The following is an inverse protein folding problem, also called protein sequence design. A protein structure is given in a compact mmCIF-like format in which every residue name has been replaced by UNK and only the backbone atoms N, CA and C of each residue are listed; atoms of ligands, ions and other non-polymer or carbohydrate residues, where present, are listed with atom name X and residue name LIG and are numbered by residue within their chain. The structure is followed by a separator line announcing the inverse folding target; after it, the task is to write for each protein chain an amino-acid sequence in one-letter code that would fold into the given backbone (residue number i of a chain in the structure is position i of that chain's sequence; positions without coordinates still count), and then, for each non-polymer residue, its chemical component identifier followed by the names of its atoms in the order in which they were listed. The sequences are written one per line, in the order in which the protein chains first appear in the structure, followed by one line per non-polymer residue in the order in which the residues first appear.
data_IF_910677164022
#
_entry.id   IF_910677164022
#
_cell.length_a   1.000
_cell.length_b   1.000
_cell.length_c   1.000
_cell.angle_alpha   90.00
_cell.angle_beta   90.00
_cell.angle_gamma   90.00
#
_symmetry.space_group_name_H-M   'P 1'
#
loop_
_entity.id
_entity.type
_entity.pdbx_description
1 polymer ?
#
# COMPACT_ATOMS: atom_id res chain seq x y z
N UNK A 1 -10.21 -13.63 -18.69
CA UNK A 1 -11.31 -13.29 -17.24
C UNK A 1 -10.80 -13.37 -16.48
N UNK A 2 -10.40 -14.72 -15.61
CA UNK A 2 -10.18 -15.00 -14.29
C UNK A 2 -9.50 -13.31 -13.84
N UNK A 3 -8.61 -12.99 -13.97
CA UNK A 3 -8.04 -11.64 -13.42
C UNK A 3 -9.00 -10.52 -13.34
N UNK A 4 -9.67 -10.43 -14.37
CA UNK A 4 -10.49 -9.31 -14.65
C UNK A 4 -11.79 -9.82 -13.13
N UNK A 5 -11.93 -10.43 -12.95
CA UNK A 5 -12.76 -11.06 -12.31
C UNK A 5 -12.65 -10.86 -10.43
N UNK A 6 -10.77 -11.35 -10.34
CA UNK A 6 -10.31 -11.28 -9.36
C UNK A 6 -10.76 -9.23 -9.01
N UNK A 7 -9.81 -8.96 -9.71
CA UNK A 7 -9.52 -7.68 -9.54
C UNK A 7 -11.09 -6.74 -9.18
N UNK A 8 -11.89 -7.09 -10.06
CA UNK A 8 -13.35 -6.65 -9.69
C UNK A 8 -13.60 -6.75 -7.82
N UNK A 9 -14.07 -7.86 -7.62
CA UNK A 9 -14.36 -8.50 -6.71
C UNK A 9 -12.99 -8.20 -5.50
N UNK A 10 -11.71 -7.86 -5.48
CA UNK A 10 -10.84 -7.18 -4.43
C UNK A 10 -11.32 -5.64 -4.61
N UNK A 11 -11.95 -4.94 -5.66
CA UNK A 11 -12.26 -3.69 -5.56
C UNK A 11 -13.66 -3.08 -5.14
N UNK A 12 -14.34 -4.14 -5.33
CA UNK A 12 -15.74 -3.99 -4.78
C UNK A 12 -16.11 -4.32 -3.09
N UNK A 13 -15.05 -5.12 -2.87
CA UNK A 13 -14.73 -5.40 -1.08
C UNK A 13 -14.24 -4.53 -0.50
N UNK A 14 -13.51 -3.34 -1.51
CA UNK A 14 -12.56 -1.86 -0.63
C UNK A 14 -13.78 -1.46 -0.61
N UNK A 15 -14.93 -1.12 -1.29
CA UNK A 15 -16.11 -0.51 -1.41
C UNK A 15 -16.54 -0.20 -0.28
N UNK A 16 -16.94 -1.52 0.35
CA UNK A 16 -18.13 -1.62 1.80
C UNK A 16 -16.65 -1.65 2.86
N UNK A 17 -15.95 -1.08 2.70
CA UNK A 17 -14.92 -1.26 3.88
C UNK A 17 -14.64 1.02 4.40
N UNK A 18 -15.09 1.47 3.49
CA UNK A 18 -15.42 2.62 3.80
C UNK A 18 -16.50 3.15 5.16
N UNK A 19 -17.75 2.57 4.65
CA UNK A 19 -19.08 2.94 5.29
C UNK A 19 -18.94 1.86 6.44
N UNK A 20 -18.38 0.76 6.56
CA UNK A 20 -18.08 0.08 7.47
C UNK A 20 -17.10 1.09 8.48
N UNK A 21 -16.00 1.45 8.25
CA UNK A 21 -14.76 2.39 8.94
C UNK A 21 -15.92 3.18 9.91
N UNK A 22 -16.20 3.92 8.71
CA UNK A 22 -17.25 5.27 9.36
C UNK A 22 -18.54 4.83 10.43
N UNK A 23 -18.92 3.65 10.60
CA UNK A 23 -19.91 2.97 11.33
C UNK A 23 -18.89 2.41 12.69
N UNK A 24 -17.62 1.66 11.97
CA UNK A 24 -16.95 0.87 13.33
C UNK A 24 -16.32 1.74 14.20
N UNK A 25 -16.05 3.18 13.70
CA UNK A 25 -15.01 3.99 14.76
C UNK A 25 -15.61 4.27 15.30
N UNK A 26 -15.69 5.03 17.12
CA UNK A 26 -16.75 5.42 17.88
C UNK A 26 -16.19 6.94 17.73
N UNK A 27 -15.37 7.59 16.99
CA UNK A 27 -15.62 9.48 17.12
C UNK A 27 -14.93 9.52 15.51
N UNK A 28 -15.30 9.76 14.93
CA UNK A 28 -14.85 10.49 13.59
C UNK A 28 -13.90 11.60 13.23
N UNK A 29 -12.98 11.92 14.36
CA UNK A 29 -11.85 12.12 15.09
C UNK A 29 -10.96 11.41 14.84
N UNK A 30 -11.04 9.92 15.02
CA UNK A 30 -10.43 8.73 14.92
C UNK A 30 -10.24 8.50 13.69
N UNK A 31 -11.68 8.62 12.85
CA UNK A 31 -11.46 8.14 11.14
C UNK A 31 -10.58 9.46 10.87
N UNK A 32 -10.28 10.21 10.69
CA UNK A 32 -9.58 11.47 10.20
C UNK A 32 -8.41 11.61 10.26
N UNK A 33 -7.70 11.08 11.75
CA UNK A 33 -6.44 11.12 12.49
C UNK A 33 -5.68 9.67 11.52
N UNK A 34 -6.85 8.02 11.35
CA UNK A 34 -6.26 7.23 11.02
C UNK A 34 -5.98 7.56 9.27
N UNK A 35 -7.11 8.41 8.69
CA UNK A 35 -6.38 8.67 7.72
C UNK A 35 -5.30 9.67 7.14
N UNK A 36 -5.19 10.41 8.01
CA UNK A 36 -3.75 11.21 8.01
C UNK A 36 -2.58 10.30 8.55
N UNK A 37 -2.45 9.42 9.03
CA UNK A 37 -1.90 8.36 9.73
C UNK A 37 -0.87 7.61 8.64
N UNK A 38 -2.22 7.15 7.76
CA UNK A 38 -2.20 6.55 6.27
C UNK A 38 -1.56 7.37 5.27
N UNK A 39 -1.78 8.58 5.12
CA UNK A 39 -0.93 8.96 4.37
C UNK A 39 0.78 9.67 4.47
N UNK A 40 0.87 9.75 5.83
CA UNK A 40 2.48 9.61 6.38
C UNK A 40 2.83 8.03 5.94
N UNK A 41 2.30 7.31 5.95
CA UNK A 41 2.67 6.02 5.10
C UNK A 41 2.92 6.08 4.32
N UNK A 42 2.11 6.22 3.67
CA UNK A 42 2.09 6.42 1.78
C UNK A 42 2.89 7.29 1.19
N UNK A 43 3.43 8.50 2.09
CA UNK A 43 4.23 9.20 1.62
C UNK A 43 5.70 8.63 2.01
N UNK A 44 6.32 7.64 3.12
CA UNK A 44 7.16 7.07 2.73
C UNK A 44 7.83 5.96 2.31
N UNK A 45 6.28 5.25 1.56
CA UNK A 45 6.59 3.92 0.92
C UNK A 45 7.46 4.33 -0.61
N UNK A 46 7.12 5.21 -0.98
CA UNK A 46 8.02 5.54 -2.26
C UNK A 46 9.63 5.63 -2.27
N UNK A 47 9.63 5.98 -0.87
CA UNK A 47 11.32 6.96 -0.73
C UNK A 47 11.92 4.91 0.17
N UNK A 48 11.27 4.39 0.65
CA UNK A 48 11.61 3.43 1.15
C UNK A 48 11.59 2.15 0.26
N UNK A 49 10.83 2.17 -0.47
CA UNK A 49 11.05 1.00 -1.85
C UNK A 49 12.10 1.40 -2.89
N UNK A 50 11.81 2.23 -2.78
CA UNK A 50 12.90 3.42 -4.11
C UNK A 50 12.16 3.06 -5.33
N UNK A 51 10.97 3.01 -5.46
CA UNK A 51 10.02 2.38 -6.67
C UNK A 51 9.95 1.43 -7.40
N UNK A 52 11.30 0.32 -6.42
CA UNK A 52 11.29 -0.78 -6.51
C UNK A 52 10.69 -2.07 -7.60
N UNK A 53 8.68 -1.65 -7.29
CA UNK A 53 7.82 -2.46 -7.46
C UNK A 53 7.55 -2.31 -9.02
N UNK A 54 7.85 -1.13 -9.73
CA UNK A 54 7.97 -1.11 -10.83
C UNK A 54 8.86 -1.81 -11.63
N UNK A 55 10.35 -2.12 -11.35
CA UNK A 55 11.57 -2.18 -11.79
C UNK A 55 10.87 -3.90 -11.70
N UNK A 56 10.64 -4.54 -10.62
CA UNK A 56 10.10 -5.73 -10.49
C UNK A 56 9.52 -6.73 -11.26
N UNK A 57 8.12 -6.04 -11.93
CA UNK A 57 7.55 -6.03 -12.93
C UNK A 57 8.20 -6.38 -14.17
N UNK A 58 8.90 -5.00 -14.18
CA UNK A 58 9.55 -4.83 -15.62
C UNK A 58 10.92 -6.39 -16.18
N UNK A 59 11.72 -6.00 -14.87
CA UNK A 59 12.56 -7.09 -15.11
C UNK A 59 12.77 -8.41 -14.77
N UNK A 60 11.36 -8.51 -14.08
CA UNK A 60 10.94 -10.18 -13.74
C UNK A 60 10.36 -10.64 -14.92
N UNK A 61 9.65 -9.92 -15.49
CA UNK A 61 9.27 -10.73 -17.18
C UNK A 61 10.00 -10.70 -18.59
N UNK A 62 11.48 -10.16 -17.94
CA UNK A 62 12.89 -10.26 -18.90
C UNK A 62 13.10 -11.69 -18.68
N UNK A 63 13.09 -12.49 -19.51
CA UNK A 63 13.60 -13.56 -19.87
C UNK A 63 15.10 -13.89 -19.62
N UNK A 64 15.99 -12.63 -19.81
CA UNK A 64 17.47 -12.41 -19.60
C UNK A 64 17.86 -12.51 -18.15
N UNK A 65 16.92 -12.40 -17.68
CA UNK A 65 17.40 -11.66 -15.93
C UNK A 65 16.95 -13.14 -15.65
N UNK A 66 18.11 -13.38 -14.52
CA UNK A 66 17.82 -14.90 -13.44
C UNK A 66 16.44 -13.82 -12.30
N UNK A 67 15.60 -14.59 -12.34
CA UNK A 67 14.37 -14.59 -11.41
C UNK A 67 14.55 -14.23 -9.70
N UNK A 68 15.99 -15.06 -8.88
CA UNK A 68 16.40 -15.32 -8.09
C UNK A 68 16.84 -13.39 -7.85
N UNK A 69 17.34 -13.16 -8.52
CA UNK A 69 18.30 -11.91 -8.29
C UNK A 69 17.85 -10.95 -8.38
N UNK A 70 16.26 -10.92 -9.51
CA UNK A 70 15.83 -9.70 -9.32
C UNK A 70 14.47 -9.54 -8.17
N UNK A 71 14.22 -10.61 -7.34
CA UNK A 71 13.48 -10.43 -6.27
C UNK A 71 14.37 -10.46 -4.71
N UNK A 72 15.96 -10.82 -4.73
CA UNK A 72 16.80 -10.75 -3.80
C UNK A 72 17.08 -8.80 -4.24
N UNK A 73 17.50 -8.68 -5.02
CA UNK A 73 17.83 -7.44 -5.11
C UNK A 73 16.31 -6.46 -4.85
N UNK A 74 15.36 -6.94 -5.22
CA UNK A 74 14.38 -5.70 -4.69
C UNK A 74 14.13 -6.39 -3.48
N UNK A 75 14.42 -7.13 -2.71
CA UNK A 75 14.19 -7.10 -1.21
C UNK A 75 15.23 -6.62 -0.55
N UNK A 76 16.41 -6.75 -1.03
CA UNK A 76 17.65 -5.91 -0.17
C UNK A 76 17.14 -4.03 -0.51
N UNK A 77 16.84 -3.46 -1.45
CA UNK A 77 16.54 -2.46 -1.90
C UNK A 77 15.95 -1.68 -0.56
N UNK A 78 14.46 -2.48 -0.62
CA UNK A 78 13.56 -2.00 0.42
C UNK A 78 14.12 -2.43 2.02
N UNK A 79 15.06 -3.61 2.54
CA UNK A 79 15.44 -3.74 3.87
C UNK A 79 16.76 -2.42 4.00
N UNK A 80 17.59 -1.95 2.93
CA UNK A 80 18.38 -0.79 2.75
C UNK A 80 17.45 0.68 2.93
N UNK A 81 16.56 0.27 2.15
CA UNK A 81 15.48 1.51 2.59
C UNK A 81 14.86 1.97 4.08
N UNK A 82 14.48 0.90 4.48
CA UNK A 82 13.83 0.92 5.52
C UNK A 82 15.24 0.82 6.54
N UNK A 83 15.87 0.14 6.38
CA UNK A 83 17.31 0.84 7.20
C UNK A 83 17.75 2.34 7.33
N UNK A 84 17.49 3.40 6.37
CA UNK A 84 17.82 4.20 6.38
C UNK A 84 17.35 4.87 6.84
N UNK A 85 15.47 4.60 7.01
CA UNK A 85 14.13 5.56 7.40
C UNK A 85 14.48 5.06 8.97
N UNK A 86 14.69 3.93 9.46
CA UNK A 86 15.09 4.15 10.87
C UNK A 86 16.13 4.85 11.44
N UNK A 87 16.90 5.01 10.35
CA UNK A 87 18.37 6.13 10.95
C UNK A 87 17.75 7.49 11.18
N UNK A 88 16.59 7.95 10.22
CA UNK A 88 16.17 8.85 10.06
C UNK A 88 14.62 9.09 11.37
N UNK A 89 14.96 7.83 12.02
CA UNK A 89 13.98 8.48 13.38
C UNK A 89 13.79 9.35 14.03
N UNK A 90 15.03 10.00 14.83
CA UNK A 90 15.08 11.42 15.20
C UNK A 90 14.60 12.47 14.44
N UNK A 91 13.95 12.85 12.74
CA UNK A 91 14.19 13.86 12.34
C UNK A 91 12.18 13.48 11.89
N UNK A 92 12.37 12.04 11.71
CA UNK A 92 10.60 11.56 11.87
C UNK A 92 9.44 12.45 13.32
N UNK A 93 10.21 12.33 14.04
CA UNK A 93 9.44 12.85 15.40
C UNK A 93 9.03 14.22 15.47
N UNK A 94 9.80 14.94 14.77
CA UNK A 94 9.24 16.63 14.21
C UNK A 94 7.78 16.68 13.58
N UNK A 95 7.33 15.70 12.67
CA UNK A 95 5.99 15.64 12.17
C UNK A 95 4.99 15.77 13.20
N UNK A 96 4.39 16.23 13.26
CA UNK A 96 3.02 15.79 13.68
C UNK A 96 2.24 14.28 14.36
N UNK A 97 2.03 14.11 14.91
CA UNK A 97 1.68 12.76 15.28
C UNK A 97 2.59 11.32 15.31
N UNK A 98 3.99 11.73 14.87
CA UNK A 98 4.73 10.90 14.93
C UNK A 98 5.35 10.50 15.81
N UNK A 99 5.25 11.17 17.15
CA UNK A 99 5.90 10.93 18.36
C UNK A 99 5.11 9.81 18.82
N UNK A 100 3.96 9.50 18.76
CA UNK A 100 2.76 8.98 19.13
C UNK A 100 3.07 7.56 18.32
N UNK A 101 2.23 7.65 16.97
CA UNK A 101 2.39 6.47 16.18
C UNK A 101 2.98 5.99 15.29
N UNK A 102 4.73 6.64 15.33
CA UNK A 102 5.71 6.77 14.33
C UNK A 102 6.29 5.12 14.43
N UNK A 103 6.32 4.48 15.70
CA UNK A 103 6.82 3.07 15.47
C UNK A 103 5.68 2.09 14.46
N UNK A 104 4.01 2.22 14.77
CA UNK A 104 3.09 1.97 13.75
C UNK A 104 3.35 2.27 12.30
N UNK A 105 3.65 3.55 11.82
CA UNK A 105 3.65 3.96 10.51
C UNK A 105 4.94 3.48 9.85
N UNK A 106 6.21 3.02 10.56
CA UNK A 106 7.47 2.20 10.52
C UNK A 106 7.46 0.67 9.76
N UNK A 107 6.33 -0.18 10.92
CA UNK A 107 5.52 -1.24 10.71
C UNK A 107 5.33 -1.06 9.17
N UNK A 108 3.99 -0.31 9.28
CA UNK A 108 2.98 -0.23 8.36
C UNK A 108 3.97 0.09 6.72
N UNK A 109 4.96 0.95 6.62
CA UNK A 109 5.66 0.85 5.43
C UNK A 109 6.18 -0.24 5.34
N UNK A 110 6.90 -0.56 6.51
CA UNK A 110 7.44 -2.21 5.73
C UNK A 110 7.18 -3.24 5.58
N UNK A 111 6.06 -3.59 6.15
CA UNK A 111 4.87 -4.64 5.55
C UNK A 111 4.23 -4.52 4.20
N UNK A 112 3.51 -3.15 3.77
CA UNK A 112 3.26 -2.70 2.54
C UNK A 112 4.10 -3.13 1.51
N UNK A 113 5.39 -2.58 1.72
CA UNK A 113 6.99 -2.48 1.00
C UNK A 113 6.61 -4.30 0.30
N UNK A 114 7.30 -4.84 1.67
CA UNK A 114 7.17 -6.06 1.49
C UNK A 114 5.78 -7.18 0.52
N UNK A 115 4.92 -6.86 1.05
CA UNK A 115 3.78 -7.03 0.43
C UNK A 115 3.96 -6.69 -1.01
N UNK A 116 3.91 -5.85 -1.38
CA UNK A 116 3.92 -4.92 -2.39
C UNK A 116 5.07 -6.04 -3.58
N UNK A 117 6.18 -6.05 -3.01
CA UNK A 117 7.43 -7.17 -3.52
C UNK A 117 7.00 -8.19 -3.70
N UNK A 118 6.14 -8.85 -2.71
CA UNK A 118 6.09 -10.13 -2.69
C UNK A 118 4.20 -10.35 -4.20
N UNK A 119 3.86 -9.24 -4.23
CA UNK A 119 2.76 -9.23 -4.94
C UNK A 119 3.00 -9.53 -6.82
N UNK A 120 4.11 -7.87 -6.92
CA UNK A 120 4.73 -7.77 -7.73
C UNK A 120 5.49 -8.94 -8.10
N UNK A 121 6.06 -9.68 -7.72
CA UNK A 121 6.91 -10.53 -8.25
C UNK A 121 6.41 -11.88 -8.87
N UNK A 122 5.08 -12.14 -7.98
CA UNK A 122 4.24 -13.23 -8.55
C UNK A 122 3.47 -12.62 -9.62
N UNK A 123 3.16 -11.58 -9.73
CA UNK A 123 2.20 -11.20 -11.42
C UNK A 123 3.86 -11.14 -12.30
N UNK A 124 5.12 -10.77 -12.13
CA UNK A 124 6.02 -10.72 -13.16
C UNK A 124 6.52 -12.42 -13.14
N UNK A 125 5.95 -13.26 -12.37
CA UNK A 125 5.95 -14.65 -12.87
C UNK A 125 4.49 -14.93 -13.65
N UNK A 126 3.74 -14.30 -14.23
CA UNK A 126 2.30 -14.32 -14.83
C UNK A 126 1.33 -15.29 -13.88
N UNK A 127 1.92 -15.82 -12.26
CA UNK A 127 0.53 -16.71 -11.71
C UNK A 127 0.21 -15.70 -11.15
N UNK A 128 -1.37 -15.54 -11.69
CA UNK A 128 -2.27 -14.46 -12.33
C UNK A 128 -3.18 -15.30 -10.94
N UNK A 129 -3.51 -16.87 -10.77
CA UNK A 129 -4.75 -17.18 -10.11
C UNK A 129 -3.85 -17.07 -8.50
N UNK A 130 -2.69 -16.98 -8.26
CA UNK A 130 -2.08 -16.59 -7.02
C UNK A 130 -2.48 -15.17 -6.95
N UNK A 131 -2.26 -14.49 -7.59
CA UNK A 131 -2.52 -13.10 -7.11
C UNK A 131 -3.91 -12.31 -6.93
N UNK A 132 -4.73 -13.32 -7.72
CA UNK A 132 -6.28 -12.88 -7.77
C UNK A 132 -6.40 -13.62 -6.14
N UNK A 133 -6.19 -14.46 -5.50
CA UNK A 133 -6.51 -15.11 -4.22
C UNK A 133 -5.78 -14.27 -2.87
N UNK A 134 -4.77 -14.02 -3.67
CA UNK A 134 -3.91 -12.83 -2.03
C UNK A 134 -4.63 -11.78 -2.52
N UNK A 135 -4.97 -11.32 -3.18
CA UNK A 135 -5.89 -9.62 -3.59
C UNK A 135 -7.20 -10.43 -2.21
N UNK A 136 -8.16 -11.13 -2.89
CA UNK A 136 -9.13 -11.67 -1.89
C UNK A 136 -8.77 -11.75 -0.45
N UNK A 137 -8.28 -12.63 -0.25
CA UNK A 137 -7.58 -13.19 0.68
C UNK A 137 -7.10 -11.88 1.83
N UNK A 138 -6.04 -10.59 1.13
CA UNK A 138 -5.87 -9.77 1.59
C UNK A 138 -6.85 -8.75 2.81
N UNK A 139 -7.80 -8.42 1.60
CA UNK A 139 -9.09 -7.65 1.54
C UNK A 139 -9.83 -8.17 2.54
N UNK A 140 -10.50 -9.64 2.75
CA UNK A 140 -10.83 -10.16 3.84
C UNK A 140 -10.21 -10.16 5.34
N UNK A 141 -9.21 -10.80 5.47
CA UNK A 141 -8.19 -10.64 6.44
C UNK A 141 -8.27 -9.22 6.84
N UNK A 142 -8.15 -8.07 6.35
CA UNK A 142 -8.14 -6.67 6.67
C UNK A 142 -9.39 -6.62 7.32
N UNK A 143 -10.23 -6.68 6.53
CA UNK A 143 -11.46 -6.72 6.98
C UNK A 143 -11.99 -7.11 8.58
N UNK A 144 -11.50 -8.33 8.94
CA UNK A 144 -11.57 -8.97 9.80
C UNK A 144 -10.68 -8.57 11.14
N UNK A 145 -9.74 -8.05 10.47
CA UNK A 145 -8.98 -7.40 11.27
C UNK A 145 -9.36 -6.01 12.15
N UNK A 146 -9.87 -5.68 10.78
CA UNK A 146 -10.79 -3.84 10.97
C UNK A 146 -11.85 -4.36 12.49
N UNK A 147 -12.76 -5.68 12.42
CA UNK A 147 -13.73 -5.89 13.02
C UNK A 147 -13.11 -6.48 14.41
N UNK A 148 -12.09 -7.06 14.72
CA UNK A 148 -11.57 -7.46 15.94
C UNK A 148 -11.03 -6.16 16.47
N UNK A 149 -9.84 -5.38 16.20
CA UNK A 149 -9.62 -3.94 16.06
C UNK A 149 -10.37 -2.80 16.67
N UNK A 150 -11.30 -2.27 15.93
CA UNK A 150 -11.98 -1.61 16.01
C UNK A 150 -13.43 -1.96 16.84
N UNK A 151 -14.00 -2.79 16.39
CA UNK A 151 -14.80 -3.15 17.31
C UNK A 151 -15.29 -3.74 18.41
N UNK A 152 -14.39 -5.06 18.53
CA UNK A 152 -14.00 -5.98 19.50
C UNK A 152 -13.07 -5.25 20.76
N UNK A 153 -11.93 -4.77 20.12
CA UNK A 153 -11.20 -4.04 21.01
C UNK A 153 -11.08 -2.69 21.30
N UNK A 154 -11.94 -1.87 20.46
CA UNK A 154 -11.94 -0.82 20.31
C UNK A 154 -10.99 0.27 20.23
N UNK A 155 -9.62 0.05 19.91
CA UNK A 155 -8.19 0.99 19.82
C UNK A 155 -8.52 1.91 18.67
N UNK A 156 -9.08 2.52 18.33
CA UNK A 156 -9.68 4.01 17.32
C UNK A 156 -8.26 3.54 16.41
N UNK A 157 -8.27 4.95 16.17
CA UNK A 157 -6.41 5.09 14.98
C UNK A 157 -5.23 3.86 15.10
N UNK A 158 -4.87 3.44 16.36
CA UNK A 158 -4.25 2.04 16.34
C UNK A 158 -4.89 1.01 15.92
N UNK A 159 -5.82 0.86 16.34
CA UNK A 159 -6.33 -0.62 15.89
C UNK A 159 -6.69 -0.54 14.01
N UNK A 160 -7.00 0.75 13.48
CA UNK A 160 -7.13 0.49 12.30
C UNK A 160 -5.89 0.66 11.54
N UNK A 161 -4.40 1.34 11.85
CA UNK A 161 -3.53 0.43 11.28
C UNK A 161 -2.62 -0.46 11.58
N UNK A 162 -2.99 -0.98 12.51
CA UNK A 162 -2.62 -2.44 13.21
C UNK A 162 -3.46 -3.54 12.11
N UNK A 163 -4.68 -3.16 11.79
CA UNK A 163 -5.58 -4.04 10.90
C UNK A 163 -4.97 -4.04 9.55
N UNK A 164 -4.55 -3.06 9.02
CA UNK A 164 -4.02 -2.94 7.57
C UNK A 164 -2.40 -3.52 7.99
N UNK A 165 -1.74 -3.58 8.81
CA UNK A 165 -0.43 -4.28 8.89
C UNK A 165 -0.76 -5.94 9.20
N UNK A 166 -1.75 -5.94 9.78
CA UNK A 166 -2.31 -7.90 9.91
C UNK A 166 -2.21 -8.45 8.45
N UNK A 167 -3.46 -7.27 7.77
CA UNK A 167 -4.09 -7.84 6.52
C UNK A 167 -2.77 -8.39 5.47
N UNK A 168 -1.40 -7.07 5.54
CA UNK A 168 -0.37 -6.77 4.03
C UNK A 168 0.47 -7.90 5.44
N UNK A 169 0.54 -8.41 6.51
CA UNK A 169 1.27 -9.54 6.81
C UNK A 169 0.72 -10.55 6.55
N UNK A 170 -0.65 -11.16 6.30
CA UNK A 170 -1.31 -12.38 6.37
C UNK A 170 -0.99 -12.66 4.63
N UNK A 171 -1.07 -11.63 4.04
CA UNK A 171 -0.60 -11.55 2.70
C UNK A 171 0.86 -12.19 1.98
N UNK A 172 1.82 -11.40 2.54
CA UNK A 172 2.87 -11.54 3.38
C UNK A 172 3.45 -13.14 3.56
N UNK A 173 2.66 -13.44 4.08
CA UNK A 173 3.18 -14.35 4.54
C UNK A 173 2.62 -15.81 3.80
N UNK A 174 1.00 -15.49 2.95
CA UNK A 174 0.40 -16.44 2.02
C UNK A 174 1.32 -16.52 0.67
N UNK A 175 2.16 -15.57 0.27
CA UNK A 175 2.26 -15.70 -0.78
C UNK A 175 3.94 -16.25 -0.59
N UNK A 176 4.62 -15.78 0.77
CA UNK A 176 5.97 -16.67 1.04
C UNK A 176 5.70 -18.17 0.55
N UNK A 177 4.51 -18.54 1.60
CA UNK A 177 4.28 -19.92 2.00
C UNK A 177 3.47 -20.57 0.63
N UNK A 178 2.57 -19.90 0.00
CA UNK A 178 2.25 -20.83 -1.11
C UNK A 178 3.09 -20.35 -2.85
N UNK A 179 3.62 -19.60 -2.65
CA UNK A 179 4.50 -19.28 -3.63
C UNK A 179 6.13 -19.73 -3.95
N UNK A 180 6.24 -20.05 -2.35
CA UNK A 180 7.84 -20.66 -1.88
C UNK A 180 8.80 -19.47 -1.93
N UNK A 181 8.72 -18.77 -2.10
CA UNK A 181 9.37 -17.20 -2.45
C UNK A 181 10.59 -17.11 -1.56
N UNK A 182 10.89 -17.68 -0.47
CA UNK A 182 11.65 -18.22 -0.04
C UNK A 182 13.03 -18.70 -0.81
N UNK A 183 13.00 -20.09 -1.78
CA UNK A 183 13.80 -20.39 -2.29
C UNK A 183 14.18 -19.28 -4.07
N UNK A 184 13.76 -18.28 -4.03
CA UNK A 184 14.04 -17.13 -4.72
C UNK A 184 15.11 -15.72 -4.04
N UNK A 185 15.40 -16.05 -2.29
CA UNK A 185 16.23 -15.33 -1.81
C UNK A 185 17.89 -16.11 -2.24
N UNK A 186 18.52 -15.54 -2.97
CA UNK A 186 19.94 -15.73 -3.05
C UNK A 186 21.25 -14.74 -2.79
N UNK A 187 21.72 -14.29 -1.32
CA UNK A 187 22.25 -13.42 -0.94
C UNK A 187 23.68 -13.64 -1.67
N UNK A 188 24.29 -14.71 -2.20
CA UNK A 188 25.24 -14.92 -2.48
C UNK A 188 26.09 -14.31 -4.11
N UNK A 189 24.56 -14.11 -4.69
CA UNK A 189 24.42 -14.15 -6.23
C UNK A 189 23.81 -12.59 -6.42
N UNK A 190 24.18 -11.62 -5.71
CA UNK A 190 23.99 -10.45 -5.97
C UNK A 190 23.90 -9.44 -7.06
N UNK A 191 23.49 -9.49 -8.36
CA UNK A 191 24.10 -9.00 -9.43
C UNK A 191 23.98 -7.49 -9.85
N UNK A 192 25.32 -6.49 -9.26
CA UNK A 192 25.36 -5.05 -9.07
C UNK A 192 25.01 -4.41 -10.24
N UNK A 193 25.30 -4.68 -11.21
CA UNK A 193 24.75 -4.26 -13.07
C UNK A 193 23.38 -4.48 -12.78
N UNK A 194 22.42 -5.47 -12.55
CA UNK A 194 21.01 -5.72 -12.25
C UNK A 194 20.73 -4.83 -11.63
N UNK A 195 20.91 -4.89 -10.66
CA UNK A 195 20.48 -4.07 -8.96
C UNK A 195 20.57 -2.36 -9.69
N UNK A 196 21.74 -2.12 -10.11
CA UNK A 196 21.56 -0.65 -10.63
C UNK A 196 20.82 -0.42 -11.93
N UNK A 197 20.67 -1.08 -13.02
CA UNK A 197 20.15 -1.36 -13.49
C UNK A 197 18.26 -1.05 -13.44
N UNK A 198 17.92 -1.73 -12.25
CA UNK A 198 16.48 -1.66 -11.67
C UNK A 198 16.23 -0.14 -10.57
N UNK A 199 17.58 0.29 -9.97
CA UNK A 199 16.95 1.34 -9.54
C UNK A 199 17.18 2.47 -10.29
N UNK A 200 18.13 2.46 -11.39
CA UNK A 200 18.20 3.95 -12.72
C UNK A 200 17.03 3.73 -13.83
N UNK A 201 16.21 2.34 -13.02
CA UNK A 201 14.80 2.87 -14.15
C UNK A 201 13.71 3.36 -12.63
N UNK A 202 13.73 2.90 -11.34
CA UNK A 202 13.05 3.34 -10.71
C UNK A 202 12.82 4.46 -10.15
N UNK A 203 14.18 4.58 -9.98
CA UNK A 203 13.93 6.35 -9.06
C UNK A 203 13.62 7.23 -10.31
N UNK A 204 13.41 7.46 -11.23
CA UNK A 204 12.98 8.44 -12.03
C UNK A 204 11.23 8.52 -11.87
N UNK A 205 10.75 7.17 -11.31
CA UNK A 205 9.58 6.98 -11.16
C UNK A 205 8.65 7.85 -9.35
N UNK A 206 10.03 8.40 -8.52
CA UNK A 206 9.56 8.49 -7.71
C UNK A 206 8.89 9.93 -7.63
N UNK A 207 9.24 11.29 -7.98
CA UNK A 207 8.56 12.20 -7.91
C UNK A 207 7.51 11.80 -8.77
N UNK A 208 7.00 11.64 -9.52
CA UNK A 208 5.79 11.20 -10.10
C UNK A 208 4.48 10.66 -9.06
N UNK A 209 5.18 9.14 -8.13
CA UNK A 209 4.38 9.00 -7.35
C UNK A 209 4.39 10.05 -6.40
N UNK A 210 5.28 10.75 -5.65
CA UNK A 210 5.01 12.06 -4.67
C UNK A 210 4.28 12.87 -5.37
N UNK A 211 4.02 13.39 -6.58
CA UNK A 211 2.94 14.54 -6.70
C UNK A 211 1.63 13.70 -6.89
N UNK A 212 1.42 12.31 -7.45
CA UNK A 212 0.29 11.75 -7.16
C UNK A 212 -0.36 11.61 -5.88
N UNK A 213 0.71 11.50 -4.80
CA UNK A 213 0.68 11.81 -3.45
C UNK A 213 0.13 12.70 -2.98
N UNK A 214 0.71 14.18 -2.96
CA UNK A 214 0.50 15.06 -2.92
C UNK A 214 -1.22 15.45 -3.30
N UNK A 215 -1.63 15.58 -5.05
CA UNK A 215 -3.07 15.25 -5.19
C UNK A 215 -3.69 14.49 -4.59
N UNK A 216 -3.83 13.58 -3.68
CA UNK A 216 -4.62 12.67 -3.56
C UNK A 216 -4.69 12.90 -1.90
N UNK A 217 -3.75 13.54 -1.25
CA UNK A 217 -3.70 14.01 0.37
C UNK A 217 -3.63 15.08 0.83
N UNK A 218 -3.40 16.08 -0.19
CA UNK A 218 -2.98 17.66 0.29
C UNK A 218 -4.36 18.17 1.10
N UNK A 219 -5.67 17.84 0.43
CA UNK A 219 -6.92 18.81 1.10
C UNK A 219 -7.20 17.89 2.23
N UNK A 220 -6.68 16.74 2.59
CA UNK A 220 -7.01 16.01 4.24
C UNK A 220 -5.88 17.17 4.88
N UNK A 221 -4.37 17.22 4.48
CA UNK A 221 -4.16 17.99 5.53
C UNK A 221 -4.54 19.67 5.59
N UNK A 222 -4.66 20.52 4.81
CA UNK A 222 -5.51 21.60 4.89
C UNK A 222 -6.58 21.23 5.48
N UNK A 223 -7.79 20.80 5.11
CA UNK A 223 -8.57 20.76 6.29
C UNK A 223 -8.85 20.58 7.56
N UNK A 224 -7.33 19.56 8.04
CA UNK A 224 -6.95 19.10 9.39
C UNK A 224 -6.48 20.64 9.81
N UNK A 225 -5.47 21.81 8.81
CA UNK A 225 -5.09 22.55 9.95
C UNK A 225 -5.72 23.96 9.58
N UNK A 226 -6.85 23.89 8.87
CA UNK A 226 -7.49 25.24 8.42
C UNK A 226 -9.00 25.29 9.19
N UNK A 227 -9.37 23.91 9.47
CA UNK A 227 -10.64 23.65 10.23
C UNK A 227 -10.57 23.38 11.54
N UNK A 228 -9.38 23.27 12.06
CA UNK A 228 -9.17 23.50 13.74
C UNK A 228 -9.62 24.62 14.44
N UNK A 229 -10.90 23.63 15.33
CA UNK A 229 -11.59 24.73 15.88
C UNK A 229 -12.94 25.16 15.57
N UNK A 230 -13.32 25.15 13.98
CA UNK A 230 -14.04 25.60 13.52
C UNK A 230 -15.54 25.11 14.03
N UNK A 231 -16.65 25.10 14.12
CA UNK A 231 -17.74 24.97 14.75
C UNK A 231 -17.80 24.08 16.21
N UNK A 232 -16.57 24.54 16.54
CA UNK A 232 -16.16 23.40 18.32
C UNK A 232 -15.47 22.02 17.59
N UNK A 233 -15.13 21.53 16.74
CA UNK A 233 -14.82 20.62 16.29
C UNK A 233 -12.85 20.51 16.23
N UNK A 234 -12.45 19.65 16.12
CA UNK A 234 -11.35 19.34 15.60
C UNK A 234 -10.64 19.21 14.25
N UNK A 235 -9.62 19.22 13.42
CA UNK A 235 -9.21 19.41 12.71
C UNK A 235 -9.16 18.08 11.90
N UNK A 236 -9.17 16.70 12.80
CA UNK A 236 -8.95 15.25 12.78
C UNK A 236 -10.58 15.17 12.64
N UNK A 237 -11.31 16.14 13.09
CA UNK A 237 -12.89 15.38 12.73
C UNK A 237 -13.65 15.71 11.52
N UNK A 238 -12.97 17.06 11.25
CA UNK A 238 -13.27 17.70 9.77
C UNK A 238 -12.77 16.70 8.57
N UNK A 239 -11.86 16.20 9.19
CA UNK A 239 -10.59 15.28 7.82
C UNK A 239 -11.42 14.24 8.17
N UNK A 240 -11.93 13.25 8.95
CA UNK A 240 -13.25 12.33 9.07
C UNK A 240 -14.11 12.52 8.19
N UNK A 241 -14.30 13.32 8.13
CA UNK A 241 -15.87 13.92 7.56
C UNK A 241 -16.00 14.49 6.01
N UNK A 242 -14.62 14.73 5.38
CA UNK A 242 -14.14 15.14 4.13
C UNK A 242 -14.25 13.64 3.75
N UNK A 243 -13.31 12.63 4.59
CA UNK A 243 -12.85 11.20 4.23
C UNK A 243 -13.79 10.32 3.83
N UNK A 244 -15.19 10.47 4.54
CA UNK A 244 -16.39 9.80 4.11
C UNK A 244 -17.00 10.40 3.41
N UNK A 245 -16.84 11.82 3.10
CA UNK A 245 -17.66 12.39 1.65
C UNK A 245 -17.14 11.54 0.65
N UNK A 246 -15.65 11.36 0.85
CA UNK A 246 -15.03 11.40 -0.64
C UNK A 246 -15.28 9.12 -0.97
N UNK A 247 -16.39 8.99 -0.10
CA UNK A 247 -16.97 7.71 -0.82
C UNK A 247 -17.66 7.55 -1.77
N UNK A 248 -18.64 8.74 -2.42
CA UNK A 248 -18.85 8.64 -3.58
C UNK A 248 -18.39 8.53 -4.77
N UNK A 249 -17.19 9.39 -5.00
CA UNK A 249 -15.96 9.71 -5.75
C UNK A 249 -15.04 8.61 -5.94
N UNK A 250 -15.20 8.07 -5.03
CA UNK A 250 -14.27 6.59 -4.75
C UNK A 250 -14.86 5.45 -5.47
N UNK A 251 -16.46 5.28 -5.76
CA UNK A 251 -17.43 4.61 -6.21
C UNK A 251 -16.88 4.76 -7.80
N UNK A 252 -17.40 6.24 -8.44
CA UNK A 252 -17.08 6.55 -9.72
C UNK A 252 -15.65 6.32 -10.34
N UNK A 253 -14.01 6.80 -9.24
CA UNK A 253 -12.70 6.18 -9.72
C UNK A 253 -13.08 4.93 -9.43
N UNK A 254 -13.08 4.11 -9.02
CA UNK A 254 -13.68 2.37 -8.80
C UNK A 254 -13.58 1.85 -10.14
N UNK A 255 -15.06 2.64 -10.66
CA UNK A 255 -15.52 1.94 -11.80
C UNK A 255 -15.00 1.98 -12.92
N UNK A 256 -14.09 3.63 -12.75
CA UNK A 256 -13.54 4.39 -14.07
C UNK A 256 -11.83 3.27 -14.46
N UNK A 257 -11.28 2.97 -12.94
CA UNK A 257 -9.93 2.04 -13.12
C UNK A 257 -10.76 0.65 -13.33
N UNK A 258 -11.56 -0.02 -13.29
CA UNK A 258 -12.06 -1.57 -13.73
C UNK A 258 -12.39 -0.95 -15.43
N UNK A 259 -13.07 -0.24 -15.98
CA UNK A 259 -13.26 0.04 -17.42
C UNK A 259 -11.52 0.09 -17.94
N UNK A 260 -10.62 1.14 -17.36
CA UNK A 260 -9.35 0.94 -17.81
C UNK A 260 -8.58 0.21 -17.98
N UNK A 261 -8.65 -0.82 -16.90
CA UNK A 261 -7.67 -2.03 -16.67
C UNK A 261 -8.54 -3.06 -17.82
N UNK A 262 -9.58 -3.35 -18.29
CA UNK A 262 -10.26 -3.93 -19.08
C UNK A 262 -10.13 -3.33 -20.01
N UNK A 263 -9.86 -1.88 -20.80
CA UNK A 263 -9.63 -1.10 -22.15
C UNK A 263 -8.32 -1.66 -22.78
N UNK A 264 -7.60 -1.82 -21.42
CA UNK A 264 -5.90 -1.44 -21.62
C UNK A 264 -5.22 -2.92 -22.11
N UNK A 265 -6.09 -4.12 -21.78
CA UNK A 265 -6.20 -5.72 -21.69
C UNK A 265 -6.76 -5.69 -23.12
N UNK A 266 -7.40 -5.04 -23.97
CA UNK A 266 -8.21 -5.38 -25.01
C UNK A 266 -7.20 -4.82 -26.47
N UNK A 267 -6.97 -3.21 -25.88
CA UNK A 267 -5.67 -2.95 -26.24
C UNK A 267 -4.19 -2.89 -26.99
N UNK A 268 -4.16 -4.07 -26.03
CA UNK A 268 -2.80 -4.66 -26.43
C UNK A 268 -2.93 -6.07 -26.75
N UNK A 269 -4.17 -7.06 -26.84
CA UNK A 269 -4.38 -7.60 -27.71
C UNK A 269 -4.72 -7.65 -28.81
N UNK A 270 -5.48 -6.41 -29.45
CA UNK A 270 -5.32 -5.60 -31.01
C UNK A 270 -4.18 -5.72 -31.57
N UNK A 271 -2.93 -5.44 -30.81
CA UNK A 271 -1.60 -4.92 -31.89
C UNK A 271 -1.08 -6.24 -31.99
N UNK A 272 -1.89 -7.72 -31.92
CA UNK A 272 -1.15 -9.12 -32.28
C UNK A 272 -1.85 -9.56 -33.36
#
# INVERSE_FOLDING_TARGET
MIFAISSFSSKLLTLIVQPFLTYAMAEISDLGLSKILSQYANLLIPFVSMGMSNAIIRFGLDKGNSEKQVFTNGLLTILGGFGILVLCWPVTQFLPDMAQYGLLIYIYVLMSCLRTLCTQFVRSRQWNKLVAVDGVLCTVATMAFYVLYLVGFKWGANGYLLAIISGDLTSVLFLLFTGKLWNYVELKGVNKKLWRQMLNFSLPMIPAQISFWIINASDLFFVREMCEGLDGRTGNAWSGLLSTGYFLPTILTTLGLIFYDAWQLSAVTEEE
#
